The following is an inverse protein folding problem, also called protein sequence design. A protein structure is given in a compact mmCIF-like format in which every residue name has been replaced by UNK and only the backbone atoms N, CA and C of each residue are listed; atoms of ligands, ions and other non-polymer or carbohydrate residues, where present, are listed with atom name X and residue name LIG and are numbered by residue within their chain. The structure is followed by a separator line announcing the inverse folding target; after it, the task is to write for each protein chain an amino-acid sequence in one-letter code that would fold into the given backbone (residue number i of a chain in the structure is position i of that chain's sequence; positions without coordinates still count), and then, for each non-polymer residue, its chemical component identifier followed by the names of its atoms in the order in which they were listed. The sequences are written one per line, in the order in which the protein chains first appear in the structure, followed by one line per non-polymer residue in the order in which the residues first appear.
data_IF_514352531771
#
_entry.id   IF_514352531771
#
_cell.length_a   1.000
_cell.length_b   1.000
_cell.length_c   1.000
_cell.angle_alpha   90.00
_cell.angle_beta   90.00
_cell.angle_gamma   90.00
#
_symmetry.space_group_name_H-M   'P 1'
#
loop_
_entity.id
_entity.type
_entity.pdbx_description
1 polymer ?
#
# COMPACT_ATOMS: atom_id res chain seq x y z
N UNK A 1 3.75 4.92 10.60
CA UNK A 1 2.80 6.31 10.72
C UNK A 1 2.25 6.70 11.90
N UNK A 2 2.22 8.08 12.00
CA UNK A 2 1.38 8.87 13.15
C UNK A 2 0.23 7.87 13.95
N UNK A 3 -0.50 7.16 13.14
CA UNK A 3 -2.32 7.29 13.76
C UNK A 3 -1.62 5.71 14.50
N UNK A 4 -0.95 4.85 13.68
CA UNK A 4 -1.12 3.30 14.69
C UNK A 4 -0.02 3.42 15.41
N UNK A 5 1.28 4.05 14.88
CA UNK A 5 2.50 3.75 15.64
C UNK A 5 3.17 5.70 16.31
N UNK A 6 2.83 5.85 17.10
CA UNK A 6 2.99 6.68 18.28
C UNK A 6 4.81 6.60 18.06
N UNK A 7 5.03 8.20 17.25
CA UNK A 7 6.63 8.33 17.59
C UNK A 7 7.58 7.84 16.20
N UNK A 8 6.52 7.41 15.46
CA UNK A 8 7.25 6.84 14.28
C UNK A 8 7.41 7.98 13.43
N UNK A 9 9.09 8.74 13.05
CA UNK A 9 9.02 9.74 12.44
C UNK A 9 8.60 9.77 10.74
N UNK A 10 8.73 8.72 9.85
CA UNK A 10 8.17 8.38 8.65
C UNK A 10 7.09 8.45 8.75
N UNK A 11 6.52 9.31 8.25
CA UNK A 11 4.50 9.86 8.03
C UNK A 11 4.27 9.88 6.61
N UNK A 12 5.46 10.54 5.28
CA UNK A 12 5.14 10.78 4.19
C UNK A 12 5.87 10.08 2.97
N UNK A 13 5.59 9.54 2.13
CA UNK A 13 5.79 9.67 1.06
C UNK A 13 7.29 10.22 0.60
N UNK A 14 6.88 11.60 0.27
CA UNK A 14 8.64 12.47 0.14
C UNK A 14 9.20 12.01 1.01
N UNK A 15 9.08 12.22 2.31
CA UNK A 15 10.61 11.95 3.26
C UNK A 15 11.05 10.62 2.85
N UNK A 16 10.11 9.59 2.86
CA UNK A 16 10.95 8.23 2.14
C UNK A 16 11.70 8.41 0.91
N UNK A 17 11.02 9.17 -0.38
CA UNK A 17 12.15 9.20 -1.35
C UNK A 17 12.91 9.72 -1.66
N UNK A 18 12.92 10.74 -0.06
CA UNK A 18 14.51 11.85 0.11
C UNK A 18 15.96 10.91 0.55
N UNK A 19 15.01 10.07 1.63
CA UNK A 19 16.03 9.10 2.11
C UNK A 19 16.35 8.49 1.18
N UNK A 20 15.30 7.41 0.14
CA UNK A 20 16.24 6.67 -1.06
C UNK A 20 17.21 7.26 -1.98
N UNK A 21 17.27 9.14 -2.24
CA UNK A 21 17.77 9.44 -3.10
C UNK A 21 18.92 9.72 -2.60
N UNK A 22 19.12 10.20 -1.26
CA UNK A 22 20.16 10.17 -0.23
C UNK A 22 21.19 9.07 -0.26
N UNK A 23 20.34 8.13 -0.43
CA UNK A 23 21.46 6.98 0.06
C UNK A 23 22.02 6.38 -1.49
N UNK A 24 21.24 6.79 -2.21
CA UNK A 24 21.92 6.47 -3.73
C UNK A 24 22.31 5.00 -4.13
N UNK A 25 21.32 4.18 -3.75
CA UNK A 25 21.65 2.85 -3.27
C UNK A 25 20.61 1.95 -4.53
N UNK A 26 20.19 1.18 -5.49
CA UNK A 26 19.38 0.55 -6.19
C UNK A 26 18.76 -0.84 -5.13
N UNK A 27 19.76 -1.37 -4.22
CA UNK A 27 19.29 -2.00 -3.39
C UNK A 27 18.10 -1.14 -2.52
N UNK A 28 17.69 -0.02 -1.91
CA UNK A 28 17.08 0.24 -1.43
C UNK A 28 15.87 1.08 -2.02
N UNK A 29 14.84 0.52 -1.42
CA UNK A 29 13.40 0.51 -1.87
C UNK A 29 12.32 1.10 -0.55
N UNK A 30 11.12 1.74 -0.87
CA UNK A 30 10.00 1.95 -0.63
C UNK A 30 9.07 0.72 -0.14
N UNK A 31 8.62 -0.26 0.46
CA UNK A 31 7.73 -0.84 1.04
C UNK A 31 6.01 0.36 1.37
N UNK A 32 5.26 0.58 0.22
CA UNK A 32 4.43 0.96 0.13
C UNK A 32 3.28 0.39 0.64
N UNK A 33 3.17 0.52 2.60
CA UNK A 33 1.76 0.03 2.74
C UNK A 33 0.53 0.79 2.59
N UNK A 34 -0.52 0.29 1.57
CA UNK A 34 -1.83 0.97 0.79
C UNK A 34 -2.55 1.57 2.22
N UNK A 35 -2.55 0.62 3.31
CA UNK A 35 -3.47 1.26 4.51
C UNK A 35 -2.94 1.83 5.33
N UNK A 36 -1.77 2.10 5.62
CA UNK A 36 -1.01 3.38 6.52
C UNK A 36 -0.68 4.44 5.68
N UNK A 37 -0.80 4.28 4.20
CA UNK A 37 -0.47 5.42 3.52
C UNK A 37 -1.98 6.42 3.38
N UNK A 38 -3.00 5.19 3.40
CA UNK A 38 -4.64 5.96 3.36
C UNK A 38 -4.71 6.36 4.56
N UNK A 39 -4.35 6.26 5.95
CA UNK A 39 -4.79 6.64 7.06
C UNK A 39 -3.78 7.78 7.27
N UNK A 40 -2.62 7.94 6.87
CA UNK A 40 -1.55 9.34 7.27
C UNK A 40 -2.25 10.21 5.85
N UNK A 41 -1.76 10.27 4.86
CA UNK A 41 -1.82 11.26 3.80
C UNK A 41 -2.92 11.08 2.86
N UNK A 42 -3.73 9.78 2.61
CA UNK A 42 -4.24 9.41 1.67
C UNK A 42 -3.73 9.59 0.24
N UNK A 43 -4.62 9.70 -0.56
CA UNK A 43 -4.66 10.40 -2.01
C UNK A 43 -3.52 9.49 -3.17
N UNK A 44 -4.13 8.20 -2.80
CA UNK A 44 -3.31 6.45 -2.70
C UNK A 44 -2.77 6.53 -4.13
N UNK A 45 -4.09 6.86 -4.95
CA UNK A 45 -3.34 6.70 -6.35
C UNK A 45 -2.12 7.54 -6.74
N UNK A 46 -2.97 8.69 -6.93
CA UNK A 46 -2.14 9.77 -7.38
C UNK A 46 0.22 9.47 -6.39
N UNK A 47 -0.15 9.39 -5.12
CA UNK A 47 1.32 8.92 -4.20
C UNK A 47 1.80 7.30 -4.98
N UNK A 48 1.28 6.67 -5.46
CA UNK A 48 1.76 5.33 -5.96
C UNK A 48 2.29 5.51 -7.44
N UNK A 49 1.46 6.77 -7.95
CA UNK A 49 1.55 6.98 -9.51
C UNK A 49 3.24 7.70 -9.79
N UNK A 50 2.89 8.70 -9.01
CA UNK A 50 4.05 9.71 -8.40
C UNK A 50 5.14 9.34 -8.52
N UNK A 51 5.34 7.94 -7.32
CA UNK A 51 6.39 7.44 -6.42
C UNK A 51 7.03 6.33 -6.77
N UNK A 52 6.20 5.58 -8.37
CA UNK A 52 6.31 4.22 -8.89
C UNK A 52 7.71 3.70 -8.30
N UNK A 53 8.62 4.89 -9.27
CA UNK A 53 10.32 4.28 -9.46
C UNK A 53 11.12 4.01 -7.83
N UNK A 54 10.49 3.92 -6.98
CA UNK A 54 11.13 4.16 -5.87
C UNK A 54 10.33 2.96 -5.18
N UNK A 55 9.24 2.72 -5.32
CA UNK A 55 8.95 1.52 -4.48
C UNK A 55 9.01 0.16 -5.12
N UNK A 56 9.43 -0.91 -4.04
CA UNK A 56 9.87 -1.83 -4.33
C UNK A 56 9.16 -2.99 -4.06
N UNK A 57 8.07 -3.03 -3.05
CA UNK A 57 6.89 -3.64 -2.26
C UNK A 57 5.76 -2.73 -1.88
N UNK A 58 4.61 -3.31 -2.05
CA UNK A 58 3.56 -2.72 -1.90
C UNK A 58 2.81 -3.92 -0.53
N UNK A 59 2.23 -3.49 0.39
CA UNK A 59 1.18 -4.07 1.41
C UNK A 59 -0.21 -3.43 1.33
N UNK A 60 -1.16 -4.15 1.27
CA UNK A 60 -2.13 -3.91 1.39
C UNK A 60 -3.43 -4.63 2.31
N UNK A 61 -4.13 -3.55 3.19
CA UNK A 61 -5.16 -4.07 3.54
C UNK A 61 -6.49 -2.85 3.97
N UNK A 62 -7.61 -3.65 3.97
CA UNK A 62 -8.65 -2.68 4.00
C UNK A 62 -9.00 -2.11 5.37
N UNK A 63 -9.48 -0.41 5.44
CA UNK A 63 -9.92 1.05 5.56
C UNK A 63 -11.39 0.61 6.00
N UNK A 64 -11.96 0.80 7.04
CA UNK A 64 -10.92 0.93 8.32
C UNK A 64 -10.76 -0.70 9.27
N UNK A 65 -10.15 -0.54 10.33
CA UNK A 65 -9.29 -1.76 10.87
C UNK A 65 -8.19 -2.59 10.27
N UNK A 66 -7.56 -2.57 9.57
CA UNK A 66 -6.74 -3.28 8.69
C UNK A 66 -7.26 -4.74 8.49
N UNK A 67 -8.15 -5.34 8.20
CA UNK A 67 -9.29 -6.44 7.37
C UNK A 67 -9.15 -6.44 5.95
N UNK A 68 -10.21 -7.08 5.59
CA UNK A 68 -10.49 -7.37 3.95
C UNK A 68 -10.48 -6.28 3.20
N UNK A 69 -10.05 -6.51 2.32
CA UNK A 69 -9.80 -5.40 1.23
C UNK A 69 -11.44 -5.24 0.78
N UNK A 70 -12.09 -6.07 0.32
CA UNK A 70 -13.75 -5.34 -0.14
C UNK A 70 -14.43 -4.59 1.20
N UNK A 71 -15.13 -3.53 0.75
CA UNK A 71 -16.10 -2.88 1.38
C UNK A 71 -15.49 -2.28 2.19
N UNK A 72 -14.57 -1.77 2.50
CA UNK A 72 -13.50 -0.27 2.98
C UNK A 72 -13.44 0.63 2.19
N UNK A 73 -13.32 1.79 2.85
CA UNK A 73 -12.74 2.84 2.28
C UNK A 73 -11.98 3.11 0.84
N UNK A 74 -10.83 2.01 0.58
CA UNK A 74 -10.10 1.69 -0.11
C UNK A 74 -10.77 1.26 -1.43
N UNK A 75 -11.04 1.85 -2.53
CA UNK A 75 -11.14 1.04 -4.00
C UNK A 75 -10.06 0.78 -4.42
N UNK A 76 -10.07 -0.66 -4.21
CA UNK A 76 -8.68 -1.62 -4.34
C UNK A 76 -8.83 -1.88 -5.65
N UNK A 77 -9.53 -2.10 -6.52
CA UNK A 77 -10.13 -1.97 -7.59
C UNK A 77 -9.10 -1.16 -8.83
N UNK A 78 -9.37 0.12 -8.15
CA UNK A 78 -9.02 1.53 -8.95
C UNK A 78 -7.23 1.02 -8.53
N UNK A 79 -7.05 1.24 -7.01
CA UNK A 79 -5.66 0.94 -6.85
C UNK A 79 -4.93 -0.17 -7.64
N UNK A 80 -5.29 -1.43 -8.16
CA UNK A 80 -4.94 -2.37 -8.64
C UNK A 80 -4.54 -1.60 -9.57
N UNK A 81 -5.33 -1.33 -10.27
CA UNK A 81 -5.42 -1.13 -11.63
C UNK A 81 -4.33 0.48 -12.18
N UNK A 82 -4.35 0.59 -10.91
CA UNK A 82 -3.26 2.45 -11.01
C UNK A 82 -1.73 1.58 -11.04
N UNK A 83 -1.58 0.34 -9.70
CA UNK A 83 -0.04 -0.37 -10.21
C UNK A 83 -0.19 -0.86 -11.66
N UNK A 84 -0.89 -1.05 -12.29
CA UNK A 84 -1.01 -2.03 -13.37
C UNK A 84 -0.14 -1.31 -14.28
N UNK A 85 -1.32 -0.39 -14.58
CA UNK A 85 -0.71 1.17 -15.47
C UNK A 85 0.60 1.60 -15.07
N UNK A 86 0.99 1.55 -13.88
CA UNK A 86 2.37 2.36 -13.83
C UNK A 86 3.14 1.31 -13.68
N UNK A 87 3.60 0.07 -14.76
CA UNK A 87 3.97 -0.91 -14.67
C UNK A 87 4.56 -1.65 -13.51
N UNK A 88 4.62 -1.78 -12.79
CA UNK A 88 4.60 -2.27 -11.48
C UNK A 88 4.30 -3.76 -11.60
N UNK A 89 5.84 -4.87 -11.47
CA UNK A 89 5.76 -6.28 -12.21
C UNK A 89 5.95 -6.71 -11.02
N UNK A 90 6.21 -6.16 -9.72
CA UNK A 90 6.40 -7.10 -8.45
C UNK A 90 5.27 -7.82 -7.75
N UNK A 91 5.06 -8.04 -6.65
CA UNK A 91 4.16 -8.57 -5.93
C UNK A 91 3.46 -7.58 -4.83
N UNK A 92 2.12 -7.30 -4.68
CA UNK A 92 1.81 -6.99 -3.54
C UNK A 92 1.28 -8.10 -2.65
N UNK A 93 1.65 -7.74 -1.35
CA UNK A 93 1.93 -8.66 -0.14
C UNK A 93 0.29 -7.55 0.39
N UNK A 94 -0.37 -9.39 1.20
CA UNK A 94 -1.57 -9.04 1.43
C UNK A 94 -1.07 -8.99 3.40
N UNK A 95 -1.46 -7.89 4.06
CA UNK A 95 -0.98 -7.68 5.18
C UNK A 95 -2.09 -7.13 6.45
N UNK A 96 -3.11 -8.40 6.26
CA UNK A 96 -4.54 -7.81 7.24
C UNK A 96 -4.57 -8.78 8.37
N UNK A 97 -5.62 -8.77 9.18
CA UNK A 97 -6.36 -9.68 10.07
C UNK A 97 -7.43 -10.00 9.85
N UNK A 98 -7.80 -11.37 9.09
CA UNK A 98 -9.11 -11.54 8.62
C UNK A 98 -10.21 -11.30 9.49
N UNK A 99 -11.78 -10.84 9.17
CA UNK A 99 -13.06 -11.41 9.74
C UNK A 99 -13.55 -12.45 9.60
N UNK A 100 -13.11 -12.86 8.43
CA UNK A 100 -14.14 -14.17 7.50
C UNK A 100 -12.80 -15.10 7.71
N UNK A 101 -13.09 -16.60 7.23
CA UNK A 101 -12.70 -17.36 6.97
C UNK A 101 -11.22 -16.89 6.11
N UNK A 102 -10.22 -18.03 6.84
CA UNK A 102 -9.02 -17.76 5.70
C UNK A 102 -9.14 -17.99 4.10
N UNK A 103 -9.92 -18.80 4.12
CA UNK A 103 -9.84 -19.28 2.39
C UNK A 103 -11.14 -18.20 1.17
N UNK A 104 -12.22 -18.02 2.85
CA UNK A 104 -12.79 -16.84 1.88
C UNK A 104 -12.57 -15.33 2.05
N UNK A 105 -11.22 -15.10 3.30
CA UNK A 105 -11.24 -14.01 2.79
C UNK A 105 -10.32 -13.59 1.54
N UNK A 106 -9.24 -14.59 0.90
CA UNK A 106 -8.51 -14.68 0.28
C UNK A 106 -9.53 -14.51 -1.00
N UNK A 107 -10.20 -15.36 -1.41
CA UNK A 107 -10.85 -15.94 -2.04
C UNK A 107 -12.12 -14.43 -2.94
N UNK A 108 -12.01 -13.40 -1.39
CA UNK A 108 -12.93 -12.02 -1.76
C UNK A 108 -11.94 -11.27 -2.26
N UNK A 109 -10.64 -11.37 -2.02
CA UNK A 109 -9.27 -10.49 -2.41
C UNK A 109 -8.86 -11.00 -3.82
N UNK A 110 -8.61 -11.87 -4.01
CA UNK A 110 -8.43 -11.87 -5.56
C UNK A 110 -9.68 -11.75 -6.69
N UNK A 111 -10.75 -11.87 -6.28
CA UNK A 111 -11.77 -11.33 -6.69
C UNK A 111 -11.71 -9.75 -7.49
N UNK A 112 -11.24 -8.98 -6.72
CA UNK A 112 -10.82 -7.69 -6.71
C UNK A 112 -9.40 -7.17 -7.75
N UNK A 113 -8.69 -8.42 -8.31
CA UNK A 113 -7.46 -8.53 -9.11
C UNK A 113 -7.72 -8.87 -10.82
N UNK A 114 -9.03 -8.87 -10.81
CA UNK A 114 -9.60 -9.53 -12.09
C UNK A 114 -9.95 -8.77 -13.20
#
# INVERSE_FOLDING_TARGET
TLVDHHGYWLARMAHAVDIVEEVDSPAIKILMDLYHQQVQEGNLIANLTRYIAFIGHFHAAGVPGRHELAGGEIDYQAVFGAIDQAGYDQYVGLEYSPTLEAEASLRQTLALVK
#
